data_IF_194309523271
#
_entry.id   IF_194309523271
#
_cell.length_a   1.000
_cell.length_b   1.000
_cell.length_c   1.000
_cell.angle_alpha   90.00
_cell.angle_beta   90.00
_cell.angle_gamma   90.00
#
_symmetry.space_group_name_H-M   'P 1'
#
loop_
_entity.id
_entity.type
_entity.pdbx_description
1 polymer ?
#
# COMPACT_ATOMS: atom_id res chain seq x y z
N UNK A 1 -4.72 2.23 -14.04
CA UNK A 1 -3.26 2.52 -14.22
C UNK A 1 -2.67 1.32 -13.52
N UNK A 2 -1.22 1.49 -14.06
CA UNK A 2 -0.16 0.28 -14.08
C UNK A 2 -0.87 -1.11 -13.63
N UNK A 3 -2.14 -1.39 -14.47
CA UNK A 3 -2.31 -2.94 -14.17
C UNK A 3 -1.38 -4.29 -14.36
N UNK A 4 -0.25 -4.02 -15.14
CA UNK A 4 0.63 -5.38 -15.03
C UNK A 4 1.23 -4.92 -14.37
N UNK A 5 1.73 -4.10 -13.77
CA UNK A 5 2.63 -3.73 -12.30
C UNK A 5 1.99 -3.92 -11.12
N UNK A 6 0.62 -4.06 -11.06
CA UNK A 6 -0.08 -4.36 -10.00
C UNK A 6 -0.76 -5.71 -9.62
N UNK A 7 -0.81 -6.44 -10.97
CA UNK A 7 -0.98 -7.95 -11.44
C UNK A 7 0.39 -8.50 -10.99
N UNK A 8 1.66 -8.46 -11.37
CA UNK A 8 2.77 -8.64 -11.38
C UNK A 8 3.01 -8.64 -9.78
N UNK A 9 2.91 -7.96 -8.59
CA UNK A 9 3.04 -7.95 -7.81
C UNK A 9 1.95 -8.73 -7.05
N UNK A 10 0.94 -8.93 -7.62
CA UNK A 10 -0.73 -9.84 -7.05
C UNK A 10 0.18 -11.44 -6.85
N UNK A 11 0.90 -11.69 -8.64
CA UNK A 11 1.15 -13.00 -8.29
C UNK A 11 3.08 -13.66 -7.87
N UNK A 12 3.46 -11.91 -7.38
CA UNK A 12 5.17 -12.33 -6.33
C UNK A 12 4.31 -12.38 -5.18
N UNK A 13 3.04 -11.45 -4.30
CA UNK A 13 2.88 -11.83 -2.86
C UNK A 13 2.40 -13.32 -2.79
N UNK A 14 1.54 -13.87 -4.38
CA UNK A 14 1.18 -15.32 -3.92
C UNK A 14 2.16 -15.86 -3.59
N UNK A 15 3.07 -16.53 -4.57
CA UNK A 15 4.82 -16.84 -4.34
C UNK A 15 5.29 -16.82 -3.04
N UNK A 16 5.27 -15.44 -2.96
CA UNK A 16 5.85 -15.16 -1.71
C UNK A 16 5.34 -15.79 0.04
N UNK A 17 3.84 -16.06 -0.44
CA UNK A 17 2.90 -16.79 0.69
C UNK A 17 2.81 -18.20 0.52
N UNK A 18 3.45 -18.60 -0.60
CA UNK A 18 3.42 -20.37 -1.21
C UNK A 18 2.22 -20.94 -1.64
N UNK A 19 1.77 -19.85 -2.47
CA UNK A 19 0.28 -20.09 -3.26
C UNK A 19 0.92 -20.67 -4.46
N UNK A 20 -0.02 -21.72 -5.09
CA UNK A 20 0.46 -21.38 -7.23
C UNK A 20 -0.51 -21.16 -7.70
N UNK A 21 -0.74 -19.89 -8.29
CA UNK A 21 -1.98 -19.53 -8.82
C UNK A 21 -1.95 -20.09 -10.07
N UNK A 22 -3.69 -20.57 -10.27
CA UNK A 22 -3.62 -21.71 -11.48
C UNK A 22 -4.18 -21.03 -12.61
N UNK A 23 -3.55 -19.71 -12.75
CA UNK A 23 -3.17 -18.97 -13.97
C UNK A 23 -2.80 -18.27 -14.64
N UNK A 24 -1.99 -17.59 -15.38
CA UNK A 24 -1.18 -16.80 -16.09
C UNK A 24 -1.80 -15.53 -15.21
N UNK A 25 -0.51 -14.57 -15.46
CA UNK A 25 -0.79 -12.86 -15.23
C UNK A 25 -1.36 -12.53 -16.77
N UNK A 26 -1.26 -12.87 -17.41
CA UNK A 26 -2.38 -12.76 -18.78
C UNK A 26 -3.32 -12.85 -18.80
N UNK A 27 -4.09 -13.42 -18.48
CA UNK A 27 -5.39 -14.20 -18.12
C UNK A 27 -5.84 -13.06 -17.36
N UNK A 28 -5.48 -13.16 -15.87
CA UNK A 28 -6.09 -12.46 -14.97
C UNK A 28 -5.80 -10.91 -15.70
N UNK A 29 -4.75 -10.40 -16.67
CA UNK A 29 -5.00 -8.91 -16.89
C UNK A 29 -5.72 -9.00 -17.86
N UNK A 30 -6.30 -9.83 -19.06
CA UNK A 30 -7.20 -9.96 -20.10
C UNK A 30 -9.01 -10.06 -19.14
N UNK A 31 -9.17 -10.78 -18.02
CA UNK A 31 -10.24 -10.82 -17.02
C UNK A 31 -10.83 -9.95 -16.47
N UNK A 32 -9.45 -9.05 -15.98
CA UNK A 32 -9.66 -7.52 -15.41
C UNK A 32 -10.14 -6.50 -16.27
N UNK A 33 -9.47 -6.87 -17.80
CA UNK A 33 -10.08 -5.41 -18.88
C UNK A 33 -11.71 -5.76 -18.89
N UNK A 34 -11.93 -7.18 -19.19
CA UNK A 34 -13.16 -8.24 -19.23
C UNK A 34 -14.80 -7.44 -18.16
N UNK A 35 -14.04 -7.49 -17.16
CA UNK A 35 -15.13 -7.55 -16.10
C UNK A 35 -15.45 -5.52 -16.17
N UNK A 36 -14.56 -4.92 -16.30
CA UNK A 36 -14.25 -3.39 -16.36
C UNK A 36 -15.32 -3.24 -17.66
N UNK A 37 -15.44 -3.83 -18.58
CA UNK A 37 -16.21 -3.18 -19.68
C UNK A 37 -17.37 -4.20 -19.92
N UNK A 38 -17.71 -5.26 -19.14
CA UNK A 38 -18.95 -5.79 -18.81
C UNK A 38 -20.18 -4.80 -17.55
N UNK A 39 -19.16 -4.75 -17.00
CA UNK A 39 -19.81 -3.69 -16.03
C UNK A 39 -19.88 -1.82 -15.57
N UNK A 40 -19.35 -1.64 -17.16
CA UNK A 40 -18.86 -0.16 -17.62
C UNK A 40 -18.52 0.37 -16.61
N UNK A 41 -17.51 0.47 -15.91
CA UNK A 41 -17.31 0.97 -14.97
C UNK A 41 -16.05 2.09 -15.11
N UNK A 42 -16.61 2.96 -15.15
CA UNK A 42 -15.68 4.64 -15.48
C UNK A 42 -14.26 4.73 -14.55
N UNK A 43 -15.30 5.45 -13.47
CA UNK A 43 -14.70 5.35 -12.03
C UNK A 43 -14.76 4.95 -11.00
N UNK A 44 -13.52 3.84 -11.08
CA UNK A 44 -13.55 2.65 -9.95
C UNK A 44 -12.62 1.76 -9.67
N UNK A 45 -12.78 1.05 -8.08
CA UNK A 45 -11.89 0.67 -8.21
C UNK A 45 -11.93 -0.98 -8.43
N UNK A 46 -10.65 -1.70 -8.82
CA UNK A 46 -10.25 -2.91 -8.88
C UNK A 46 -9.71 -3.84 -7.94
N UNK A 47 -10.18 -4.79 -7.45
CA UNK A 47 -9.42 -5.75 -6.15
C UNK A 47 -9.56 -7.06 -6.69
N UNK A 48 -8.59 -7.70 -7.68
CA UNK A 48 -7.73 -8.99 -7.76
C UNK A 48 -7.94 -9.84 -6.49
N UNK A 49 -7.89 -10.75 -5.99
CA UNK A 49 -7.84 -11.45 -4.94
C UNK A 49 -7.33 -12.68 -5.01
N UNK A 50 -6.39 -13.24 -4.36
CA UNK A 50 -6.25 -14.52 -4.31
C UNK A 50 -5.69 -15.57 -2.77
N UNK A 51 -6.45 -16.43 -2.74
CA UNK A 51 -6.69 -17.05 -1.45
C UNK A 51 -6.75 -18.54 -1.44
N UNK A 52 -6.54 -18.80 -0.35
CA UNK A 52 -6.61 -20.68 0.15
C UNK A 52 -7.99 -21.07 -0.01
N UNK A 53 -8.39 -21.98 0.03
CA UNK A 53 -9.75 -22.78 0.12
C UNK A 53 -9.68 -23.67 1.66
N UNK A 54 -11.14 -24.20 1.81
CA UNK A 54 -11.20 -24.88 3.23
C UNK A 54 -11.24 -26.14 3.17
N UNK A 55 -10.49 -26.99 2.19
CA UNK A 55 -9.81 -28.12 2.59
C UNK A 55 -9.35 -28.55 3.23
N UNK A 56 -8.69 -28.06 4.31
CA UNK A 56 -7.53 -28.45 5.44
C UNK A 56 -8.08 -27.47 6.79
N UNK A 57 -7.76 -28.06 7.57
CA UNK A 57 -8.31 -26.75 8.60
C UNK A 57 -7.02 -27.28 9.15
N UNK A 58 -5.82 -26.60 9.38
CA UNK A 58 -4.60 -26.89 10.19
C UNK A 58 -4.02 -25.82 9.73
N UNK A 59 -2.73 -25.55 10.48
CA UNK A 59 -1.51 -25.10 10.01
C UNK A 59 -1.25 -25.23 8.89
N UNK A 60 -0.85 -26.95 8.40
CA UNK A 60 -0.52 -26.78 6.96
C UNK A 60 -1.48 -26.73 5.99
N UNK A 61 -1.54 -25.73 4.99
CA UNK A 61 -2.20 -25.83 3.60
C UNK A 61 -1.91 -25.44 2.54
N UNK A 62 -1.28 -26.41 2.52
CA UNK A 62 -0.59 -27.01 1.15
C UNK A 62 -1.14 -27.79 0.08
N UNK A 63 -2.89 -28.36 0.78
CA UNK A 63 -3.28 -29.02 0.12
C UNK A 63 -4.26 -28.40 -0.50
N UNK A 64 -4.67 -26.95 0.12
CA UNK A 64 -5.93 -25.90 -0.22
C UNK A 64 -5.97 -25.82 -1.54
N UNK A 65 -7.09 -25.75 -1.97
CA UNK A 65 -6.72 -25.15 -3.97
C UNK A 65 -6.81 -23.51 -3.55
N UNK A 66 -5.97 -23.41 -4.15
CA UNK A 66 -5.87 -21.63 -4.91
C UNK A 66 -7.15 -20.61 -5.67
N UNK A 67 -7.30 -20.11 -4.69
CA UNK A 67 -8.96 -19.12 -5.57
C UNK A 67 -8.30 -18.21 -6.21
N UNK A 68 -9.15 -17.91 -7.29
CA UNK A 68 -8.72 -16.23 -7.39
C UNK A 68 -10.02 -15.79 -7.91
N UNK A 69 -10.18 -14.19 -7.82
CA UNK A 69 -11.47 -13.54 -7.75
C UNK A 69 -11.03 -12.51 -8.17
N UNK A 70 -11.74 -11.43 -8.92
CA UNK A 70 -11.97 -9.84 -9.48
C UNK A 70 -13.18 -9.27 -9.20
N UNK A 71 -13.15 -8.30 -8.28
CA UNK A 71 -14.04 -7.22 -7.88
C UNK A 71 -13.68 -6.19 -8.52
N UNK A 72 -14.75 -5.43 -9.15
CA UNK A 72 -14.52 -4.05 -9.70
C UNK A 72 -16.43 -3.15 -9.07
N UNK A 73 -16.19 -2.09 -8.55
CA UNK A 73 -17.23 -1.27 -8.75
C UNK A 73 -17.00 0.26 -8.66
N UNK A 74 -17.89 1.32 -8.90
CA UNK A 74 -17.71 2.51 -8.42
C UNK A 74 -17.24 3.12 -7.64
N UNK A 75 -15.77 3.83 -7.23
CA UNK A 75 -15.25 4.22 -6.48
C UNK A 75 -15.08 5.44 -6.28
N UNK A 76 -15.20 6.61 -5.88
CA UNK A 76 -15.00 7.81 -5.19
C UNK A 76 -13.74 8.12 -4.61
N UNK A 77 -13.38 9.26 -4.11
CA UNK A 77 -12.33 9.51 -3.63
C UNK A 77 -12.25 9.09 -2.59
N UNK A 78 -10.78 8.42 -2.02
CA UNK A 78 -10.71 7.87 -1.08
C UNK A 78 -10.34 8.84 0.45
N UNK A 79 -10.41 10.00 0.45
CA UNK A 79 -10.47 11.45 0.80
C UNK A 79 -11.35 12.02 0.26
N UNK A 80 -12.26 12.94 1.57
CA UNK A 80 -13.30 14.17 1.00
C UNK A 80 -12.32 15.00 0.17
N UNK A 81 -12.13 15.24 -0.75
CA UNK A 81 -12.13 16.51 -1.90
C UNK A 81 -11.63 17.32 -1.35
N UNK A 82 -12.34 18.03 0.11
CA UNK A 82 -12.22 18.97 0.86
C UNK A 82 -10.53 18.53 1.41
N UNK A 83 -10.79 17.79 2.09
CA UNK A 83 -9.55 17.38 2.50
C UNK A 83 -7.57 17.22 2.00
N UNK A 84 -8.69 16.92 0.38
CA UNK A 84 -7.64 16.85 -0.44
C UNK A 84 -6.13 17.86 -0.31
N UNK A 85 -7.15 19.40 -0.45
CA UNK A 85 -6.90 20.36 -0.26
C UNK A 85 -6.21 21.21 0.98
N UNK A 86 -6.89 20.90 2.20
CA UNK A 86 -6.77 21.55 3.06
C UNK A 86 -5.69 20.59 4.12
N UNK A 87 -5.25 19.18 3.17
CA UNK A 87 -4.52 17.80 3.83
C UNK A 87 -4.96 17.37 5.10
N UNK A 88 -4.60 16.52 5.58
CA UNK A 88 -4.98 15.70 7.08
C UNK A 88 -3.87 15.78 7.81
N UNK A 89 -4.51 15.41 9.26
CA UNK A 89 -3.77 15.40 10.75
C UNK A 89 -3.28 13.62 10.61
N UNK A 90 -1.92 13.45 10.81
CA UNK A 90 -2.12 12.59 11.29
C UNK A 90 -1.82 11.87 12.89
N UNK A 91 -1.79 11.18 13.81
CA UNK A 91 -1.73 10.52 14.50
C UNK A 91 -0.27 9.21 14.73
N UNK A 92 0.51 9.59 15.44
CA UNK A 92 1.62 8.81 15.69
C UNK A 92 1.01 7.21 16.47
N UNK A 93 1.06 6.12 15.56
CA UNK A 93 0.21 4.79 16.01
C UNK A 93 1.22 4.44 16.65
N UNK A 94 0.64 3.55 17.70
CA UNK A 94 0.95 3.09 18.85
C UNK A 94 1.78 1.55 18.43
N UNK A 95 1.54 0.67 17.40
CA UNK A 95 1.24 0.25 16.63
C UNK A 95 2.41 0.49 15.46
N UNK A 96 3.34 -0.58 15.20
CA UNK A 96 4.62 -0.63 14.37
C UNK A 96 4.55 -1.55 13.27
N UNK A 97 5.13 -1.36 12.37
CA UNK A 97 5.38 -1.92 11.35
C UNK A 97 6.52 -3.15 11.92
N UNK A 98 6.28 -4.71 11.21
CA UNK A 98 6.86 -5.33 12.00
C UNK A 98 8.44 -5.62 11.61
N UNK A 99 9.26 -6.46 12.17
CA UNK A 99 10.73 -6.71 11.37
C UNK A 99 10.71 -7.59 10.01
N UNK A 100 11.20 -7.18 9.42
CA UNK A 100 11.41 -8.35 8.08
C UNK A 100 11.25 -9.92 8.51
N UNK A 101 12.39 -9.95 9.16
CA UNK A 101 12.25 -11.42 9.98
C UNK A 101 11.02 -12.11 10.58
N UNK A 102 9.95 -11.05 10.44
CA UNK A 102 9.10 -12.04 11.67
C UNK A 102 7.80 -12.54 10.63
N UNK A 103 8.23 -11.77 9.40
CA UNK A 103 6.92 -11.91 8.22
C UNK A 103 7.41 -11.56 7.10
N UNK A 104 6.37 -12.16 5.98
CA UNK A 104 6.54 -11.16 4.67
C UNK A 104 6.31 -10.17 4.51
N UNK A 105 6.88 -9.06 4.62
CA UNK A 105 6.54 -7.47 4.84
C UNK A 105 6.37 -6.75 3.47
N UNK A 106 7.04 -7.66 2.25
CA UNK A 106 7.34 -7.23 1.17
C UNK A 106 5.92 -7.49 -0.08
N UNK A 107 4.87 -8.12 1.00
CA UNK A 107 3.90 -8.70 0.29
C UNK A 107 2.88 -7.75 0.48
N UNK A 108 1.67 -7.85 -0.18
CA UNK A 108 0.11 -7.23 -0.01
C UNK A 108 -0.56 -8.58 0.26
N UNK A 109 -0.09 -9.47 1.44
CA UNK A 109 -0.83 -10.12 2.15
C UNK A 109 -2.05 -9.54 3.12
N UNK A 110 -3.14 -9.93 3.41
CA UNK A 110 -4.43 -9.45 4.12
C UNK A 110 -3.87 -9.03 5.45
N UNK A 111 -3.10 -10.42 5.99
CA UNK A 111 -2.82 -10.44 7.93
C UNK A 111 -1.27 -9.36 7.84
N UNK A 112 -0.88 -8.72 7.02
CA UNK A 112 -0.19 -7.70 7.54
C UNK A 112 -1.07 -6.08 7.75
N UNK A 113 -2.65 -5.91 7.50
CA UNK A 113 -3.29 -4.98 7.71
C UNK A 113 -4.19 -5.06 8.67
N UNK A 114 -4.00 -6.04 9.27
CA UNK A 114 -4.42 -5.73 11.17
C UNK A 114 -3.95 -5.03 11.60
N UNK A 115 -2.75 -4.41 11.93
CA UNK A 115 -2.06 -3.61 12.88
C UNK A 115 -2.66 -2.12 11.60
N UNK A 116 -2.49 -1.77 10.26
CA UNK A 116 -3.31 -1.22 9.92
C UNK A 116 -4.51 -0.34 10.08
N UNK A 117 -4.96 -1.66 10.28
CA UNK A 117 -6.78 -1.10 10.93
C UNK A 117 -6.96 -1.08 12.47
N UNK A 118 -6.22 -1.33 13.19
CA UNK A 118 -5.84 -1.02 14.68
C UNK A 118 -5.44 0.27 15.01
N UNK A 119 -4.19 0.68 14.00
CA UNK A 119 -3.59 2.36 13.54
C UNK A 119 -4.66 3.36 13.62
N UNK A 120 -5.34 3.00 12.61
CA UNK A 120 -6.88 3.64 11.50
C UNK A 120 -7.54 4.06 13.01
N UNK A 121 -8.51 2.76 13.89
CA UNK A 121 -9.32 3.30 15.09
C UNK A 121 -8.72 3.60 15.66
N UNK A 122 -7.13 3.79 16.32
CA UNK A 122 -6.96 4.46 17.21
C UNK A 122 -6.73 6.09 16.51
N UNK A 123 -6.03 6.42 15.53
CA UNK A 123 -6.47 7.60 14.80
C UNK A 123 -7.65 8.17 15.14
N UNK A 124 -8.92 7.95 14.62
CA UNK A 124 -10.30 7.94 14.20
C UNK A 124 -10.31 8.54 15.87
N UNK A 125 -10.71 7.39 16.91
CA UNK A 125 -11.02 7.51 18.00
C UNK A 125 -9.95 9.17 18.64
N UNK A 126 -9.19 9.33 18.44
CA UNK A 126 -8.10 10.60 18.67
C UNK A 126 -8.56 11.76 17.37
N UNK A 127 -9.56 11.77 16.69
CA UNK A 127 -9.85 12.98 16.08
C UNK A 127 -8.77 12.94 15.06
N UNK A 128 -8.02 12.18 14.66
CA UNK A 128 -7.36 12.22 13.38
C UNK A 128 -7.85 11.15 12.46
N UNK A 129 -7.01 11.56 11.06
CA UNK A 129 -7.77 11.64 9.58
C UNK A 129 -7.10 9.82 9.71
N UNK A 130 -5.91 9.87 9.84
CA UNK A 130 -5.10 8.24 9.68
C UNK A 130 -3.84 8.84 10.84
N UNK A 131 -2.99 7.63 10.68
CA UNK A 131 -1.83 6.80 11.14
C UNK A 131 -0.53 7.08 10.62
N UNK A 132 0.77 7.95 11.14
CA UNK A 132 1.93 7.59 11.16
C UNK A 132 2.45 6.38 11.37
N UNK A 133 2.76 5.17 10.97
CA UNK A 133 3.22 4.08 11.76
C UNK A 133 4.95 4.34 11.64
N UNK A 134 5.45 3.50 12.19
CA UNK A 134 6.97 3.74 12.60
C UNK A 134 6.87 2.38 12.54
N UNK A 135 8.48 1.89 11.43
CA UNK A 135 8.90 0.32 12.07
C UNK A 135 9.51 -0.21 13.49
N UNK A 136 10.24 -1.43 13.39
CA UNK A 136 9.93 -1.68 14.47
C UNK A 136 11.42 -1.38 15.32
N UNK A 137 12.43 -0.40 14.60
CA UNK A 137 13.33 -0.19 14.72
C UNK A 137 13.10 1.71 15.25
N UNK A 138 11.82 2.02 14.93
CA UNK A 138 11.34 3.42 15.63
C UNK A 138 11.53 4.47 14.50
N UNK A 139 12.18 4.30 13.21
CA UNK A 139 11.83 4.84 12.28
C UNK A 139 10.15 5.16 11.26
N UNK A 140 10.12 6.20 10.37
CA UNK A 140 9.21 6.44 10.06
C UNK A 140 8.85 4.99 8.83
N UNK A 141 7.29 4.63 8.69
CA UNK A 141 7.60 4.27 7.94
C UNK A 141 6.71 4.28 6.94
N UNK A 142 5.52 4.28 7.29
CA UNK A 142 4.26 4.75 6.32
C UNK A 142 2.88 5.28 7.06
N UNK A 143 2.25 5.67 6.34
CA UNK A 143 0.79 5.83 6.75
C UNK A 143 -0.15 4.72 6.78
N UNK A 144 -1.65 3.97 7.54
CA UNK A 144 -2.26 3.15 7.19
C UNK A 144 -2.22 2.31 6.18
N UNK A 145 -2.29 2.96 4.92
CA UNK A 145 -2.48 2.37 3.63
C UNK A 145 -1.85 2.87 2.43
N UNK A 146 -1.33 4.16 2.99
CA UNK A 146 -0.41 4.87 1.76
C UNK A 146 1.34 5.11 2.28
N UNK A 147 1.64 5.55 1.05
CA UNK A 147 3.44 5.48 1.07
C UNK A 147 3.82 7.17 1.60
N UNK A 148 5.01 7.41 2.25
CA UNK A 148 4.74 9.08 2.82
C UNK A 148 5.82 9.37 1.71
N UNK A 149 5.95 10.85 1.28
CA UNK A 149 7.08 11.71 1.60
C UNK A 149 7.09 13.12 1.78
N UNK A 150 8.19 13.30 2.13
CA UNK A 150 8.46 14.74 3.15
C UNK A 150 9.43 15.56 1.98
N UNK A 151 9.05 16.87 1.89
CA UNK A 151 9.58 17.96 1.00
C UNK A 151 10.89 19.20 2.09
N UNK A 152 11.78 19.21 1.81
CA UNK A 152 12.50 20.03 2.43
C UNK A 152 12.64 21.49 1.53
N UNK A 153 13.21 22.60 2.13
CA UNK A 153 13.42 23.92 2.24
C UNK A 153 14.72 23.86 0.65
N UNK A 154 14.86 22.61 0.21
CA UNK A 154 16.02 22.69 -0.53
C UNK A 154 14.57 22.33 -2.02
N UNK A 155 13.70 22.03 -1.43
CA UNK A 155 12.64 21.34 -2.60
C UNK A 155 12.98 19.58 -2.92
N UNK A 156 14.23 18.89 -2.15
CA UNK A 156 14.25 17.73 -2.69
C UNK A 156 12.77 17.12 -1.62
N UNK A 157 13.03 15.77 -2.46
CA UNK A 157 11.92 14.90 -1.55
C UNK A 157 12.71 13.90 -0.83
N UNK A 158 12.28 13.55 0.36
CA UNK A 158 12.49 12.57 0.95
C UNK A 158 11.51 11.30 1.34
N UNK A 159 11.72 9.90 1.27
CA UNK A 159 10.70 8.78 1.57
C UNK A 159 11.70 7.67 2.48
N UNK A 160 11.14 7.14 3.00
CA UNK A 160 11.46 6.24 3.69
C UNK A 160 11.84 4.96 3.32
N UNK A 161 12.98 4.18 3.38
CA UNK A 161 13.50 2.89 2.79
C UNK A 161 12.73 1.95 2.86
N UNK A 162 11.81 1.11 1.91
CA UNK A 162 10.45 0.14 1.85
C UNK A 162 11.44 -1.38 2.76
N UNK A 163 11.79 -1.37 3.54
CA UNK A 163 12.52 -2.36 4.30
C UNK A 163 11.28 -3.47 5.60
N UNK A 164 10.58 -2.85 5.99
CA UNK A 164 9.30 -2.73 6.26
C UNK A 164 8.40 -2.83 6.13
N UNK A 165 7.49 -2.63 5.72
CA UNK A 165 6.42 -2.13 4.41
C UNK A 165 6.13 -2.25 2.87
N UNK A 166 5.60 -1.92 2.44
CA UNK A 166 5.49 -2.05 1.21
C UNK A 166 5.60 -1.03 0.72
N UNK A 167 6.83 -1.74 -1.17
CA UNK A 167 7.20 -0.45 -1.55
C UNK A 167 6.05 -0.53 -2.82
N UNK A 168 4.97 0.74 -2.93
CA UNK A 168 3.80 0.97 -3.56
C UNK A 168 4.15 1.36 -4.58
N UNK A 169 3.26 1.13 -5.45
CA UNK A 169 3.14 1.16 -7.21
C UNK A 169 3.05 2.58 -7.11
N UNK A 170 2.17 3.19 -6.42
CA UNK A 170 2.43 4.81 -7.04
C UNK A 170 3.40 5.26 -6.43
N UNK A 171 4.27 5.12 -5.08
CA UNK A 171 5.51 5.28 -4.74
C UNK A 171 6.69 5.55 -5.57
N UNK A 172 6.83 4.00 -6.49
CA UNK A 172 7.86 3.98 -7.59
C UNK A 172 7.02 5.19 -8.08
N UNK A 173 6.19 5.27 -8.76
CA UNK A 173 5.56 6.05 -9.96
C UNK A 173 6.54 8.14 -9.84
N UNK A 174 6.27 8.12 -8.40
CA UNK A 174 6.01 9.40 -7.85
C UNK A 174 7.64 9.53 -7.92
N UNK A 175 8.50 8.77 -7.10
CA UNK A 175 10.14 8.90 -7.74
C UNK A 175 10.31 8.79 -9.39
N UNK A 176 9.50 8.40 -10.16
CA UNK A 176 10.29 8.02 -11.40
C UNK A 176 9.86 9.75 -12.41
N UNK A 177 8.46 10.04 -12.22
CA UNK A 177 8.58 11.43 -12.34
C UNK A 177 9.15 12.44 -11.41
N UNK A 178 9.31 12.65 -10.13
CA UNK A 178 10.18 13.59 -9.59
C UNK A 178 11.44 13.47 -10.23
N UNK A 179 12.11 12.30 -10.52
CA UNK A 179 13.48 12.22 -11.26
C UNK A 179 13.47 12.59 -12.43
N UNK A 180 12.39 12.58 -13.17
CA UNK A 180 12.31 13.17 -14.88
C UNK A 180 12.07 14.65 -14.90
N UNK A 181 11.36 14.98 -13.72
CA UNK A 181 11.70 17.00 -13.38
C UNK A 181 12.92 17.48 -13.08
N UNK A 182 14.13 16.60 -12.88
CA UNK A 182 15.17 17.19 -12.11
C UNK A 182 15.19 17.68 -10.35
N UNK A 183 13.81 16.38 -9.76
CA UNK A 183 13.58 16.91 -8.64
C UNK A 183 14.54 15.65 -7.95
N UNK A 184 15.21 15.92 -6.95
CA UNK A 184 16.11 14.91 -6.16
C UNK A 184 15.43 13.99 -4.95
N UNK A 185 15.36 12.78 -5.00
CA UNK A 185 14.56 12.08 -4.39
C UNK A 185 15.56 11.02 -3.46
N UNK A 186 15.52 11.48 -2.60
CA UNK A 186 16.30 11.09 -0.88
C UNK A 186 15.51 9.24 -0.27
N UNK A 187 15.76 8.38 -0.34
CA UNK A 187 15.28 7.30 0.01
C UNK A 187 16.30 6.97 1.06
N UNK A 188 15.76 7.53 2.55
CA UNK A 188 16.47 6.85 3.34
C UNK A 188 15.87 6.62 5.04
N UNK A 189 16.36 6.06 6.28
CA UNK A 189 15.51 5.87 7.10
C UNK A 189 15.53 7.31 7.94
N UNK A 190 14.27 7.54 8.34
CA UNK A 190 13.63 9.04 8.80
C UNK A 190 13.12 8.89 10.35
N UNK A 191 13.64 9.47 11.35
CA UNK A 191 12.76 9.79 12.54
C UNK A 191 12.06 10.71 12.61
N UNK A 192 11.16 10.29 14.45
CA UNK A 192 10.16 11.59 13.97
C UNK A 192 11.23 13.13 14.23
N UNK A 193 12.36 12.94 15.06
CA UNK A 193 13.02 14.03 15.20
C UNK A 193 13.29 14.92 14.10
N UNK A 194 13.49 13.95 12.96
CA UNK A 194 13.55 14.86 11.34
C UNK A 194 13.13 15.44 11.22
N UNK A 195 11.83 15.52 11.24
CA UNK A 195 10.17 15.83 10.72
C UNK A 195 10.49 17.23 11.04
N UNK A 196 11.31 17.81 11.70
CA UNK A 196 10.91 19.65 11.86
C UNK A 196 12.09 20.10 10.58
N UNK A 197 12.54 19.16 10.17
CA UNK A 197 13.26 19.95 8.67
C UNK A 197 13.07 20.03 7.44
N UNK A 198 11.51 19.50 7.58
CA UNK A 198 10.57 19.02 6.54
C UNK A 198 9.54 20.54 6.31
N UNK A 199 9.38 21.07 5.08
CA UNK A 199 8.79 22.35 5.19
C UNK A 199 6.91 21.78 4.68
N UNK A 200 7.00 20.48 4.31
CA UNK A 200 5.59 19.65 3.73
C UNK A 200 5.70 18.08 3.58
N UNK A 201 4.77 17.18 3.53
CA UNK A 201 4.70 16.07 3.29
C UNK A 201 3.42 15.54 2.51
N UNK A 202 3.61 14.15 1.90
CA UNK A 202 2.30 14.03 1.10
C UNK A 202 1.81 12.25 1.37
N UNK A 203 0.93 12.18 1.41
CA UNK A 203 1.15 10.70 1.24
C UNK A 203 0.76 9.97 -0.21
N UNK A 204 0.80 8.71 -0.86
CA UNK A 204 0.90 8.17 -2.02
C UNK A 204 0.18 6.91 -1.77
N UNK A 205 -0.93 6.69 -2.79
CA UNK A 205 -1.41 5.13 -2.86
C UNK A 205 -2.46 5.30 -4.20
N UNK A 206 -2.49 3.48 -4.35
CA UNK A 206 -3.61 4.06 -5.53
C UNK A 206 -4.90 4.47 -5.03
N UNK A 207 -5.57 3.90 -4.02
CA UNK A 207 -6.56 4.05 -3.44
C UNK A 207 -6.43 5.48 -3.12
N UNK A 208 -5.15 6.10 -2.40
CA UNK A 208 -5.41 7.44 -1.86
C UNK A 208 -4.86 8.82 -2.91
N UNK A 209 -4.41 8.58 -4.50
CA UNK A 209 -4.46 9.17 -5.01
C UNK A 209 -3.10 9.94 -4.90
#
# INVERSE_FOLDING_TARGET
FKLKEHTDRLFYSAKRMGMDVPYSTDEINKATKEIVNIQKTQNGYIRPIIWRGSEMMAISAQKNKVNVAIATWEWGSYFDPKLKIEGIKLNISSWRRPSPNSIPWDTKAAGLYMICTLSKHEAEAKGYIDSLMLDHEGNIAEATGANIFFKNDAGELHTPIPDSFLDGITRRCVIDIAKSKGIKVIERKIKLDDLSSFVGCFLTGTAAE
#
